data_IF_852692602806
#
_entry.id   IF_852692602806
#
_cell.length_a   1.000
_cell.length_b   1.000
_cell.length_c   1.000
_cell.angle_alpha   90.00
_cell.angle_beta   90.00
_cell.angle_gamma   90.00
#
_symmetry.space_group_name_H-M   'P 1'
#
loop_
_entity.id
_entity.type
_entity.pdbx_description
1 polymer ?
#
# COMPACT_ATOMS: atom_id res chain seq x y z
N UNK A 1 -28.81 -3.00 20.63
CA UNK A 1 -27.79 -3.45 19.97
C UNK A 1 -27.49 -2.58 18.75
N UNK A 2 -27.15 -1.40 19.07
CA UNK A 2 -26.96 -0.07 18.35
C UNK A 2 -27.10 -0.40 16.63
N UNK A 3 -27.91 0.20 15.73
CA UNK A 3 -27.44 0.56 14.25
C UNK A 3 -26.29 0.86 13.96
N UNK A 4 -25.70 1.35 14.49
CA UNK A 4 -24.34 2.04 13.91
C UNK A 4 -22.57 0.45 13.88
N UNK A 5 -23.58 -0.27 14.78
CA UNK A 5 -23.20 -1.78 14.68
C UNK A 5 -23.21 -2.52 13.35
N UNK A 6 -24.51 -2.58 12.82
CA UNK A 6 -24.78 -3.03 11.67
C UNK A 6 -24.57 -2.85 9.87
N UNK A 7 -24.44 -1.41 9.97
CA UNK A 7 -23.92 -0.62 8.60
C UNK A 7 -22.25 -1.32 8.88
N UNK A 8 -21.90 -0.46 10.29
CA UNK A 8 -20.13 -1.18 9.51
C UNK A 8 -19.94 -2.28 9.60
N UNK A 9 -20.40 -3.34 9.76
CA UNK A 9 -20.57 -4.40 9.85
C UNK A 9 -20.74 -5.06 8.04
N UNK A 10 -21.54 -4.21 7.47
CA UNK A 10 -21.94 -4.83 6.18
C UNK A 10 -21.02 -4.18 5.38
N UNK A 11 -20.24 -2.99 5.84
CA UNK A 11 -19.75 -2.33 4.86
C UNK A 11 -18.06 -2.91 4.42
N UNK A 12 -17.93 -3.47 6.00
CA UNK A 12 -16.48 -4.17 6.53
C UNK A 12 -16.98 -5.55 5.32
N UNK A 13 -18.00 -5.92 5.04
CA UNK A 13 -18.56 -7.23 4.28
C UNK A 13 -18.16 -7.06 3.39
N UNK A 14 -18.43 -6.27 2.37
CA UNK A 14 -18.48 -5.72 1.39
C UNK A 14 -17.07 -5.44 1.05
N UNK A 15 -15.36 -4.60 1.76
CA UNK A 15 -14.94 -4.19 1.29
C UNK A 15 -14.02 -5.88 1.42
N UNK A 16 -14.44 -6.56 1.97
CA UNK A 16 -13.39 -7.75 2.23
C UNK A 16 -14.12 -8.65 0.75
N UNK A 17 -15.07 -8.35 0.25
CA UNK A 17 -15.47 -9.06 -1.28
C UNK A 17 -14.42 -8.61 -2.26
N UNK A 18 -14.03 -7.50 -2.01
CA UNK A 18 -13.22 -6.60 -3.32
C UNK A 18 -11.87 -6.67 -2.98
N UNK A 19 -11.56 -6.94 -1.33
CA UNK A 19 -10.54 -7.26 -1.34
C UNK A 19 -9.76 -8.61 -1.92
N UNK A 20 -10.44 -9.73 -1.57
CA UNK A 20 -10.16 -10.87 -1.59
C UNK A 20 -10.56 -11.43 -3.47
N UNK A 21 -11.33 -10.74 -4.33
CA UNK A 21 -11.60 -10.44 -6.12
C UNK A 21 -11.23 -9.89 -6.59
N UNK A 22 -11.54 -8.95 -5.98
CA UNK A 22 -10.89 -7.24 -6.85
C UNK A 22 -9.73 -7.09 -7.78
N UNK A 23 -8.69 -8.08 -7.48
CA UNK A 23 -7.51 -8.47 -7.90
C UNK A 23 -7.67 -8.38 -9.43
N UNK A 24 -8.29 -9.64 -9.43
CA UNK A 24 -8.54 -10.16 -10.80
C UNK A 24 -9.42 -9.41 -12.01
N UNK A 25 -9.95 -8.64 -11.07
CA UNK A 25 -11.01 -7.28 -11.86
C UNK A 25 -10.25 -5.88 -12.43
N UNK A 26 -9.51 -6.06 -11.64
CA UNK A 26 -8.58 -4.65 -11.54
C UNK A 26 -8.73 -3.54 -10.59
N UNK A 27 -9.70 -3.94 -9.53
CA UNK A 27 -9.59 -3.21 -8.60
C UNK A 27 -8.62 -3.34 -7.19
N UNK A 28 -7.99 -2.60 -7.13
CA UNK A 28 -7.26 -1.85 -5.94
C UNK A 28 -7.74 -1.37 -4.69
N UNK A 29 -7.26 -1.49 -3.59
CA UNK A 29 -7.64 -0.57 -2.44
C UNK A 29 -6.25 0.05 -1.68
N UNK A 30 -6.16 1.16 -1.93
CA UNK A 30 -5.38 1.69 -0.97
C UNK A 30 -5.85 1.96 0.83
N UNK A 31 -5.32 1.64 2.08
CA UNK A 31 -5.59 1.75 3.04
C UNK A 31 -4.58 2.05 3.71
N UNK A 32 -5.22 3.55 4.37
CA UNK A 32 -4.21 4.27 5.67
C UNK A 32 -4.79 4.28 6.75
N UNK A 33 -4.06 4.20 7.84
CA UNK A 33 -4.46 3.42 8.95
C UNK A 33 -3.90 4.27 10.31
N UNK A 34 -4.16 5.07 11.42
CA UNK A 34 -3.34 5.19 11.84
C UNK A 34 -3.03 4.11 13.22
N UNK A 35 -3.81 3.72 13.68
CA UNK A 35 -3.49 2.02 14.32
C UNK A 35 -4.21 0.92 13.71
N UNK A 36 -3.30 0.05 13.26
CA UNK A 36 -3.70 -1.22 12.06
C UNK A 36 -4.70 -1.96 13.13
N UNK A 37 -5.32 -1.77 13.94
CA UNK A 37 -5.96 -2.60 14.65
C UNK A 37 -6.93 -4.16 13.99
N UNK A 38 -6.32 -5.12 14.76
CA UNK A 38 -6.95 -6.48 14.34
C UNK A 38 -8.34 -6.61 14.46
N UNK A 39 -9.07 -5.92 14.92
CA UNK A 39 -10.68 -5.79 14.82
C UNK A 39 -11.37 -5.26 13.04
N UNK A 40 -10.76 -4.51 12.98
CA UNK A 40 -10.76 -4.17 11.53
C UNK A 40 -10.54 -4.58 10.44
N UNK A 41 -8.78 -5.12 10.52
CA UNK A 41 -8.24 -6.07 9.26
C UNK A 41 -8.09 -7.49 10.19
N UNK A 42 -9.64 -8.11 10.30
CA UNK A 42 -9.33 -9.23 10.85
C UNK A 42 -8.29 -10.53 9.55
N UNK A 43 -7.68 -11.79 9.90
CA UNK A 43 -6.00 -12.24 9.80
C UNK A 43 -6.86 -12.66 8.05
N UNK A 44 -8.24 -12.67 7.73
CA UNK A 44 -7.72 -13.25 6.08
C UNK A 44 -7.94 -11.83 5.55
N UNK A 45 -8.16 -10.59 5.65
CA UNK A 45 -7.92 -10.02 4.74
C UNK A 45 -6.51 -8.74 4.71
N UNK A 46 -5.88 -9.28 6.17
CA UNK A 46 -4.55 -9.23 5.76
C UNK A 46 -3.73 -9.41 4.79
N UNK A 47 -3.96 -11.03 4.50
CA UNK A 47 -2.84 -11.91 3.94
C UNK A 47 -3.08 -11.00 2.53
N UNK A 48 -4.49 -10.55 1.71
CA UNK A 48 -4.62 -10.16 0.59
C UNK A 48 -3.43 -8.53 0.15
N UNK A 49 -3.04 -8.17 1.41
CA UNK A 49 -2.50 -6.67 1.66
C UNK A 49 -1.07 -7.11 1.35
N UNK A 50 -0.31 -7.36 0.06
CA UNK A 50 0.95 -7.82 -0.61
C UNK A 50 1.67 -6.49 -0.06
N UNK A 51 1.16 -5.36 -0.56
CA UNK A 51 2.53 -4.31 -0.24
C UNK A 51 1.75 -3.71 1.09
N UNK A 52 2.36 -3.41 2.13
CA UNK A 52 2.35 -2.29 3.53
C UNK A 52 3.63 -1.66 3.69
N UNK A 53 3.22 -0.80 3.91
CA UNK A 53 3.83 0.35 4.91
C UNK A 53 3.77 0.89 5.82
N UNK A 54 4.44 0.77 7.06
CA UNK A 54 4.26 1.30 8.25
C UNK A 54 5.62 2.49 8.51
N UNK A 55 5.11 3.86 8.74
CA UNK A 55 5.69 4.69 8.80
C UNK A 55 5.55 5.63 10.11
N UNK A 56 6.64 6.13 10.57
CA UNK A 56 6.80 7.05 11.99
C UNK A 56 7.23 5.78 13.06
N UNK A 57 7.36 5.84 14.43
CA UNK A 57 7.35 5.36 15.49
C UNK A 57 6.25 4.38 15.95
N UNK A 58 6.36 3.35 15.45
CA UNK A 58 4.77 2.38 16.32
C UNK A 58 5.74 1.54 17.48
N UNK A 59 5.03 0.76 18.10
CA UNK A 59 5.52 -0.39 19.17
C UNK A 59 5.53 -1.78 18.47
N UNK A 60 6.20 -2.36 18.78
CA UNK A 60 6.70 -3.62 18.37
C UNK A 60 5.28 -4.40 18.16
N UNK A 61 4.32 -4.44 18.85
CA UNK A 61 3.17 -5.12 18.39
C UNK A 61 2.24 -4.31 17.22
N UNK A 62 2.48 -2.96 17.16
CA UNK A 62 1.69 -2.27 16.25
C UNK A 62 2.39 -2.95 14.49
N UNK A 63 4.07 -3.12 14.43
CA UNK A 63 4.97 -3.94 13.79
C UNK A 63 4.49 -5.45 13.42
N UNK A 64 4.32 -6.00 14.86
CA UNK A 64 3.89 -7.11 14.19
C UNK A 64 2.40 -7.28 13.61
N UNK A 65 1.31 -6.37 13.87
CA UNK A 65 0.26 -6.64 13.41
C UNK A 65 0.36 -6.16 12.34
N UNK A 66 1.28 -5.20 11.36
CA UNK A 66 1.59 -4.67 9.85
C UNK A 66 2.28 -5.81 9.56
N UNK A 67 3.39 -6.42 9.86
CA UNK A 67 4.46 -7.36 9.18
C UNK A 67 4.12 -8.93 9.23
N UNK A 68 3.25 -9.30 10.51
CA UNK A 68 3.21 -10.21 11.29
C UNK A 68 4.51 -10.79 12.08
N UNK A 69 4.88 -11.95 12.35
CA UNK A 69 6.24 -12.68 12.97
C UNK A 69 6.99 -12.19 12.06
N UNK A 70 7.92 -11.34 12.90
CA UNK A 70 9.25 -11.44 11.74
C UNK A 70 10.55 -11.13 12.78
N UNK A 71 11.93 -11.85 12.36
CA UNK A 71 13.26 -11.96 13.17
C UNK A 71 13.43 -10.28 13.25
N UNK A 72 13.11 -9.27 12.13
CA UNK A 72 13.33 -8.46 12.45
C UNK A 72 13.55 -7.23 13.23
N UNK A 73 14.62 -6.46 13.84
CA UNK A 73 14.83 -5.50 14.87
C UNK A 73 14.51 -4.01 14.05
N UNK A 74 12.96 -3.67 14.51
CA UNK A 74 12.34 -2.70 14.43
C UNK A 74 13.14 -1.57 15.21
N UNK A 75 14.18 -0.26 14.56
CA UNK A 75 14.71 0.65 15.09
C UNK A 75 13.81 2.03 14.80
N UNK A 76 13.32 2.69 16.32
CA UNK A 76 12.79 3.85 15.94
C UNK A 76 13.98 5.34 16.28
N UNK A 77 14.01 5.55 14.54
CA UNK A 77 14.42 6.69 14.45
C UNK A 77 13.53 8.21 14.44
N UNK A 78 14.29 9.21 15.05
CA UNK A 78 13.09 10.50 14.43
C UNK A 78 12.87 11.02 13.66
N UNK A 79 13.59 10.34 12.19
CA UNK A 79 13.20 10.71 11.06
C UNK A 79 11.82 10.81 10.16
N UNK A 80 11.61 12.55 9.73
CA UNK A 80 10.30 12.23 9.23
C UNK A 80 10.17 11.41 8.10
N UNK A 81 9.33 11.18 7.89
CA UNK A 81 8.69 10.10 6.63
C UNK A 81 9.70 9.00 6.53
N UNK A 82 10.15 8.10 7.58
CA UNK A 82 11.20 7.20 7.53
C UNK A 82 9.84 6.35 8.23
N UNK A 83 10.38 5.03 7.83
CA UNK A 83 9.23 3.73 8.31
C UNK A 83 9.56 2.71 7.49
N UNK A 84 9.14 1.34 7.57
CA UNK A 84 9.44 -0.09 7.07
C UNK A 84 8.25 0.27 5.80
N UNK A 85 8.77 -0.68 5.00
CA UNK A 85 8.16 -1.52 3.81
C UNK A 85 8.26 -2.74 3.42
N UNK A 86 7.37 -3.46 3.34
CA UNK A 86 7.08 -5.00 2.52
C UNK A 86 6.48 -5.14 1.30
N UNK A 87 7.04 -5.39 0.30
CA UNK A 87 6.20 -5.17 -1.03
C UNK A 87 5.92 -6.43 -1.35
N UNK A 88 5.47 -7.17 -0.50
CA UNK A 88 4.75 -8.44 -0.91
C UNK A 88 5.82 -9.93 -0.84
N UNK A 89 7.04 -9.35 -0.93
CA UNK A 89 8.34 -10.51 -0.57
C UNK A 89 8.52 -11.15 0.61
N UNK A 90 8.01 -11.03 1.90
CA UNK A 90 8.14 -10.28 3.26
C UNK A 90 9.61 -10.09 3.53
N UNK A 91 10.22 -9.56 2.71
CA UNK A 91 11.15 -9.14 3.53
C UNK A 91 11.02 -7.60 3.54
N UNK A 92 11.09 -7.43 4.56
CA UNK A 92 10.91 -6.00 5.18
C UNK A 92 12.13 -4.84 5.10
N UNK A 93 11.87 -3.79 4.35
CA UNK A 93 13.43 -2.76 4.13
C UNK A 93 13.07 -1.59 5.13
N UNK A 94 13.73 -0.88 5.00
CA UNK A 94 14.14 0.47 5.36
C UNK A 94 13.02 1.26 4.43
N UNK A 95 12.05 2.55 4.59
CA UNK A 95 11.25 2.94 3.28
C UNK A 95 11.39 4.49 3.88
N UNK A 96 11.59 5.40 2.99
CA UNK A 96 11.70 6.88 2.98
C UNK A 96 10.53 7.27 2.18
N UNK A 97 9.74 8.07 2.80
CA UNK A 97 8.42 8.92 1.99
C UNK A 97 9.51 10.02 0.86
N UNK A 98 8.88 10.16 -0.04
CA UNK A 98 9.17 11.88 -0.75
C UNK A 98 8.83 12.69 0.25
N UNK A 99 9.54 13.94 0.35
CA UNK A 99 8.30 14.84 0.76
C UNK A 99 7.97 16.05 0.13
N UNK A 100 6.35 15.92 0.34
CA UNK A 100 5.54 16.69 -1.24
C UNK A 100 5.76 17.96 -0.57
N UNK A 101 6.28 19.10 -1.29
CA UNK A 101 5.88 20.22 -0.92
C UNK A 101 4.38 20.79 -1.00
N UNK A 102 3.78 21.72 0.44
CA UNK A 102 2.93 22.42 0.24
C UNK A 102 2.34 23.10 -1.39
N UNK A 103 1.14 22.80 -1.49
CA UNK A 103 0.89 23.44 -3.69
C UNK A 103 1.61 22.19 -4.03
N UNK A 104 2.02 21.19 -4.30
CA UNK A 104 2.63 20.19 -5.14
C UNK A 104 1.10 20.00 -5.68
N UNK A 105 1.40 19.94 -7.14
CA UNK A 105 0.36 20.32 -8.24
C UNK A 105 0.70 18.42 -8.85
N UNK A 106 0.15 17.49 -8.59
CA UNK A 106 0.00 16.42 -8.42
C UNK A 106 -0.71 16.24 -10.17
N UNK A 107 -1.36 16.61 -10.39
CA UNK A 107 -2.30 16.39 -11.98
C UNK A 107 -1.61 16.91 -12.91
N UNK A 108 -1.04 17.72 -12.75
CA UNK A 108 0.35 18.56 -13.60
C UNK A 108 1.22 17.80 -13.82
N UNK A 109 1.96 17.61 -13.04
CA UNK A 109 3.34 16.76 -12.73
C UNK A 109 2.71 15.07 -13.72
N UNK A 110 1.73 14.42 -13.41
CA UNK A 110 1.46 13.41 -13.77
C UNK A 110 1.26 13.35 -15.19
N UNK A 111 0.00 14.96 -15.61
CA UNK A 111 0.02 14.75 -16.83
C UNK A 111 1.06 15.23 -18.06
N UNK A 112 2.33 15.65 -17.50
CA UNK A 112 3.56 16.06 -18.14
C UNK A 112 4.41 14.45 -18.46
N UNK A 113 4.18 13.78 -17.55
CA UNK A 113 4.68 12.66 -17.42
C UNK A 113 3.89 11.63 -18.39
N UNK A 114 2.88 11.65 -17.99
CA UNK A 114 1.90 10.85 -19.14
C UNK A 114 1.89 10.97 -20.34
N UNK A 115 2.47 12.09 -20.82
CA UNK A 115 2.54 12.49 -22.14
C UNK A 115 3.96 12.39 -22.49
N UNK A 116 4.99 12.23 -22.12
CA UNK A 116 5.91 11.85 -22.24
C UNK A 116 6.49 10.30 -22.92
N UNK A 117 5.51 9.27 -23.06
CA UNK A 117 5.53 8.45 -23.39
C UNK A 117 5.23 7.68 -24.09
N UNK A 118 4.49 7.79 -25.95
CA UNK A 118 4.73 6.56 -26.96
C UNK A 118 5.67 6.06 -27.07
N UNK A 119 5.20 4.93 -26.34
CA UNK A 119 6.19 3.58 -26.41
C UNK A 119 5.22 3.03 -27.54
N UNK A 120 5.43 3.25 -28.85
CA UNK A 120 5.88 3.34 -29.98
C UNK A 120 6.36 2.27 -30.48
N UNK A 121 6.62 1.26 -30.83
CA UNK A 121 8.07 0.32 -31.19
C UNK A 121 8.43 1.12 -32.38
N UNK A 122 9.84 1.99 -32.34
CA UNK A 122 10.23 2.51 -33.87
C UNK A 122 10.98 1.56 -34.55
N UNK A 123 9.99 1.89 -35.27
CA UNK A 123 10.12 1.14 -36.92
C UNK A 123 11.79 0.36 -37.24
N UNK A 124 12.58 0.25 -36.36
CA UNK A 124 14.27 0.58 -36.75
C UNK A 124 14.55 -1.12 -35.75
N UNK A 125 13.63 -1.45 -34.78
CA UNK A 125 13.81 -2.76 -34.22
C UNK A 125 13.62 -3.97 -35.22
N UNK A 126 12.43 -3.76 -35.66
CA UNK A 126 11.74 -4.72 -37.08
C UNK A 126 12.81 -4.64 -38.20
N UNK A 127 13.41 -4.07 -38.77
CA UNK A 127 14.40 -4.25 -39.94
C UNK A 127 15.93 -5.27 -39.57
N UNK A 128 16.33 -5.38 -38.22
CA UNK A 128 16.97 -6.70 -37.88
C UNK A 128 17.06 -7.69 -37.43
N UNK A 129 15.52 -8.17 -37.67
CA UNK A 129 14.88 -9.28 -37.48
C UNK A 129 15.09 -10.31 -38.76
N UNK A 130 15.95 -9.91 -39.43
CA UNK A 130 15.58 -10.95 -41.19
C UNK A 130 17.14 -10.89 -42.05
#
# INVERSE_FOLDING_TARGET
MDMLGRDAMQVMSKLKQIVMLGRQAGFFLVLACQRPDAKYLGDGIRDQFMFRVALGRMSELGYSMMFGETNKDFFQKPIKGRGYVDTGGSVISEFYTPLVPRGYDFLTEIGAVANTVPATPTEQEMLNEH
#
